data_IF_372015189488
#
_entry.id   IF_372015189488
#
_cell.length_a   1.000
_cell.length_b   1.000
_cell.length_c   1.000
_cell.angle_alpha   90.00
_cell.angle_beta   90.00
_cell.angle_gamma   90.00
#
_symmetry.space_group_name_H-M   'P 1'
#
loop_
_entity.id
_entity.type
_entity.pdbx_description
1 polymer ?
#
# COMPACT_ATOMS: atom_id res chain seq x y z
N UNK A 1 -1.96 -21.51 17.79
CA UNK A 1 -2.41 -22.27 16.58
C UNK A 1 -2.06 -23.65 16.25
N UNK A 2 -2.62 -24.85 16.19
CA UNK A 2 -2.10 -25.99 15.85
C UNK A 2 -2.12 -25.83 14.28
N UNK A 3 -1.24 -27.10 13.84
CA UNK A 3 -0.48 -27.70 12.44
C UNK A 3 -1.80 -27.83 11.78
N UNK A 4 -2.89 -28.36 11.94
CA UNK A 4 -4.04 -28.48 11.88
C UNK A 4 -5.31 -27.20 11.05
N UNK A 5 -4.98 -26.59 12.21
CA UNK A 5 -5.37 -24.67 11.66
C UNK A 5 -4.90 -23.90 10.60
N UNK A 6 -3.12 -24.39 11.09
CA UNK A 6 -2.63 -23.28 10.01
C UNK A 6 -2.88 -24.33 8.72
N UNK A 7 -2.71 -25.35 8.19
CA UNK A 7 -3.47 -25.99 7.26
C UNK A 7 -4.77 -25.63 6.38
N UNK A 8 -5.68 -25.54 7.16
CA UNK A 8 -7.01 -25.49 6.93
C UNK A 8 -6.87 -23.66 6.62
N UNK A 9 -6.34 -23.00 7.49
CA UNK A 9 -5.80 -21.37 6.58
C UNK A 9 -5.65 -21.24 5.22
N UNK A 10 -4.81 -22.44 5.11
CA UNK A 10 -3.68 -22.28 3.76
C UNK A 10 -4.52 -22.37 2.53
N UNK A 11 -5.88 -24.06 2.70
CA UNK A 11 -6.37 -24.34 1.73
C UNK A 11 -7.69 -23.34 1.73
N UNK A 12 -8.04 -22.84 2.25
CA UNK A 12 -9.10 -21.63 1.75
C UNK A 12 -8.89 -20.71 0.71
N UNK A 13 -9.76 -21.03 -0.33
CA UNK A 13 -9.57 -19.81 -1.34
C UNK A 13 -9.43 -18.74 -0.81
N UNK A 14 -8.32 -17.78 -1.84
CA UNK A 14 -7.45 -16.88 -1.48
C UNK A 14 -8.57 -15.75 -1.59
N UNK A 15 -9.36 -15.94 -2.13
CA UNK A 15 -10.76 -14.78 -2.86
C UNK A 15 -11.98 -15.20 -1.68
N UNK A 16 -12.15 -16.44 -1.25
CA UNK A 16 -13.00 -16.33 0.31
C UNK A 16 -12.39 -16.01 0.99
N UNK A 17 -13.19 -14.70 1.43
CA UNK A 17 -12.52 -13.99 3.03
C UNK A 17 -14.04 -14.27 3.92
N UNK A 18 -14.84 -15.43 3.56
CA UNK A 18 -15.81 -15.38 4.52
C UNK A 18 -16.60 -14.46 4.99
N UNK A 19 -17.23 -14.72 6.19
CA UNK A 19 -18.30 -13.33 6.97
C UNK A 19 -17.40 -12.91 8.08
N UNK A 20 -15.76 -12.96 7.69
CA UNK A 20 -14.99 -12.29 8.37
C UNK A 20 -14.72 -10.72 7.75
N UNK A 21 -15.35 -9.79 8.48
CA UNK A 21 -15.16 -8.08 8.64
C UNK A 21 -13.61 -8.16 9.41
N UNK A 22 -13.08 -7.76 7.70
CA UNK A 22 -11.42 -7.03 7.72
C UNK A 22 -11.07 -5.09 7.87
N UNK A 23 -11.56 -4.81 8.83
CA UNK A 23 -11.73 -3.53 8.67
C UNK A 23 -10.60 -2.66 8.57
N UNK A 24 -9.81 -3.34 8.35
CA UNK A 24 -7.97 -2.89 7.52
C UNK A 24 -8.05 -3.42 6.19
N UNK A 25 -6.97 -2.66 5.78
CA UNK A 25 -6.36 -3.55 4.20
C UNK A 25 -4.86 -2.41 4.05
N UNK A 26 -4.12 -3.16 3.18
CA UNK A 26 -3.11 -2.43 2.71
C UNK A 26 -2.99 -2.73 1.32
N UNK A 27 -2.76 -1.80 0.38
CA UNK A 27 -2.15 -2.20 -0.80
C UNK A 27 -1.12 -1.23 -1.27
N UNK A 28 -0.82 -2.08 -1.87
CA UNK A 28 0.53 -1.63 -3.16
C UNK A 28 -0.23 -0.93 -4.31
N UNK A 29 -0.38 -0.05 -4.22
CA UNK A 29 -1.18 1.03 -5.30
C UNK A 29 -0.09 1.07 -6.67
N UNK A 30 1.20 0.72 -6.62
CA UNK A 30 2.18 0.59 -7.52
C UNK A 30 3.40 -0.18 -7.39
N UNK A 31 4.35 -0.47 -8.08
CA UNK A 31 5.25 -1.09 -7.98
C UNK A 31 6.24 -0.39 -8.79
N UNK A 32 6.13 0.89 -9.02
CA UNK A 32 7.18 2.00 -9.50
C UNK A 32 7.72 2.63 -8.29
N UNK A 33 8.80 3.01 -8.04
CA UNK A 33 9.74 3.64 -7.16
C UNK A 33 10.43 5.19 -7.93
N UNK A 34 10.81 5.60 -7.31
CA UNK A 34 11.75 6.69 -7.82
C UNK A 34 13.29 6.73 -6.75
N UNK A 35 13.37 5.77 -5.90
CA UNK A 35 14.46 5.43 -5.28
C UNK A 35 14.74 3.97 -5.46
N UNK A 36 15.85 3.17 -4.76
CA UNK A 36 16.10 2.30 -5.57
C UNK A 36 17.18 1.82 -3.29
N UNK A 37 16.23 1.74 -2.67
CA UNK A 37 16.56 1.68 -1.39
C UNK A 37 17.51 0.77 -1.49
N UNK A 38 18.56 0.46 -0.73
CA UNK A 38 19.50 -0.47 0.25
C UNK A 38 18.70 -1.88 0.78
N UNK A 39 17.95 -1.33 1.72
CA UNK A 39 17.16 -2.01 2.45
C UNK A 39 15.56 -2.02 2.32
N UNK A 40 15.14 -1.91 1.33
CA UNK A 40 13.82 -2.04 0.54
C UNK A 40 13.29 -3.49 0.70
N UNK A 41 12.48 -4.00 1.77
CA UNK A 41 11.45 -4.95 1.80
C UNK A 41 10.34 -5.36 0.92
N UNK A 42 9.94 -4.51 -0.45
CA UNK A 42 9.33 -4.34 -1.59
C UNK A 42 10.35 -5.38 -2.55
N UNK A 43 10.84 -4.06 -2.98
CA UNK A 43 12.26 -5.27 -4.28
C UNK A 43 13.37 -5.45 -3.84
N UNK A 44 13.43 -6.26 -4.10
CA UNK A 44 14.67 -7.40 -3.72
C UNK A 44 14.82 -8.22 -5.42
N UNK A 45 15.89 -8.54 -5.41
CA UNK A 45 16.92 -9.48 -6.41
C UNK A 45 15.86 -9.85 -7.32
N UNK A 46 15.14 -10.78 -6.55
CA UNK A 46 13.73 -11.56 -7.48
C UNK A 46 12.56 -10.53 -7.62
N UNK A 47 12.36 -9.61 -6.90
CA UNK A 47 10.96 -8.68 -7.41
C UNK A 47 11.44 -7.46 -7.74
N UNK A 48 12.23 -6.87 -8.78
CA UNK A 48 12.60 -5.79 -9.09
C UNK A 48 11.16 -4.29 -9.40
N UNK A 49 12.21 -3.08 -8.91
CA UNK A 49 11.29 -2.33 -9.26
C UNK A 49 10.53 -2.04 -10.63
N UNK A 50 9.54 -1.98 -10.74
CA UNK A 50 8.66 -2.07 -12.33
C UNK A 50 9.12 -1.16 -12.76
N UNK A 51 8.77 -0.25 -14.18
CA UNK A 51 8.89 0.60 -15.24
C UNK A 51 7.91 1.44 -15.29
N UNK A 52 6.82 0.23 -14.62
CA UNK A 52 5.32 1.25 -15.42
C UNK A 52 4.22 -0.15 -14.57
N UNK A 53 2.94 0.33 -13.83
CA UNK A 53 1.96 -0.85 -13.09
C UNK A 53 1.14 -1.48 -14.79
N UNK A 54 0.67 -2.18 -14.12
CA UNK A 54 -0.25 -3.35 -15.09
C UNK A 54 -1.42 -2.56 -15.19
N UNK A 55 -2.02 -2.01 -13.74
CA UNK A 55 -3.84 -1.97 -13.77
C UNK A 55 -3.44 -0.19 -13.70
N UNK A 56 -4.67 0.23 -15.01
CA UNK A 56 -5.09 1.64 -14.82
C UNK A 56 -5.50 1.91 -13.88
N UNK A 57 -5.88 3.19 -13.61
CA UNK A 57 -6.30 3.75 -12.49
C UNK A 57 -7.86 3.77 -12.22
N UNK A 58 -8.46 4.02 -13.14
CA UNK A 58 -10.00 3.68 -13.41
C UNK A 58 -10.41 2.16 -13.24
N UNK A 59 -9.73 0.66 -13.25
CA UNK A 59 -9.65 -0.23 -12.97
C UNK A 59 -8.79 -0.05 -11.29
N UNK A 60 -8.20 0.14 -10.79
CA UNK A 60 -8.13 0.36 -9.84
C UNK A 60 -8.60 0.96 -8.53
N UNK A 61 -9.64 1.92 -8.69
CA UNK A 61 -10.45 2.87 -8.24
C UNK A 61 -11.74 2.00 -7.74
N UNK A 62 -11.83 1.27 -8.84
CA UNK A 62 -13.29 0.10 -9.04
C UNK A 62 -12.93 -1.06 -8.04
N UNK A 63 -11.67 -1.49 -7.98
CA UNK A 63 -11.40 -2.62 -6.71
C UNK A 63 -11.41 -1.44 -5.24
N UNK A 64 -10.80 -0.38 -5.15
CA UNK A 64 -11.42 -0.12 -4.12
C UNK A 64 -12.86 0.71 -3.74
N UNK A 65 -13.40 0.89 -4.70
CA UNK A 65 -15.03 0.78 -4.12
C UNK A 65 -15.56 -1.03 -3.88
N UNK A 66 -15.05 -1.93 -4.09
CA UNK A 66 -15.37 -3.45 -3.91
C UNK A 66 -15.05 -3.29 -2.77
N UNK A 67 -13.96 -2.92 -2.27
CA UNK A 67 -13.09 -3.44 -0.99
C UNK A 67 -13.58 -2.47 0.20
N UNK A 68 -14.69 -1.55 -0.25
CA UNK A 68 -15.14 -0.23 0.73
C UNK A 68 -16.36 -0.58 0.96
N UNK A 69 -17.54 -1.46 -0.25
CA UNK A 69 -18.53 -1.88 -0.35
C UNK A 69 -19.11 -3.01 -0.02
N UNK A 70 -18.44 -4.06 -0.41
CA UNK A 70 -18.17 -5.85 -0.27
C UNK A 70 -17.89 -6.38 0.75
N UNK A 71 -16.45 -6.06 1.08
CA UNK A 71 -15.70 -6.15 2.30
C UNK A 71 -15.37 -5.11 3.45
N UNK A 72 -16.18 -4.57 3.26
CA UNK A 72 -16.44 -3.23 4.65
C UNK A 72 -15.31 -2.51 5.01
N UNK A 73 -14.44 -2.39 4.10
CA UNK A 73 -12.94 -1.93 4.92
C UNK A 73 -13.20 -0.70 5.40
N UNK A 74 -12.53 -0.44 6.14
CA UNK A 74 -13.12 1.12 6.96
C UNK A 74 -11.31 2.11 7.04
N UNK A 75 -10.46 1.44 7.12
CA UNK A 75 -9.29 1.62 7.17
C UNK A 75 -8.23 1.40 6.19
N UNK A 76 -7.92 1.94 5.61
CA UNK A 76 -7.26 2.01 3.98
C UNK A 76 -5.60 2.57 4.34
N UNK A 77 -4.41 1.54 3.99
CA UNK A 77 -3.13 2.29 3.72
C UNK A 77 -2.45 1.65 2.64
N UNK A 78 -2.36 2.82 2.17
CA UNK A 78 -1.72 3.02 0.44
C UNK A 78 -0.10 2.84 0.96
N UNK A 79 0.39 2.40 -0.11
CA UNK A 79 1.71 2.03 -0.14
C UNK A 79 2.04 1.30 -1.49
N UNK A 80 3.64 1.05 -2.05
CA UNK A 80 4.48 0.29 -2.87
C UNK A 80 5.31 0.19 -2.97
N UNK A 81 5.81 0.54 -4.40
CA UNK A 81 6.54 1.66 -4.84
C UNK A 81 6.65 2.95 -3.85
N UNK A 82 6.67 4.04 -4.91
CA UNK A 82 6.14 5.36 -4.15
C UNK A 82 4.68 5.88 -4.55
N UNK A 83 3.69 5.64 -3.49
CA UNK A 83 2.41 6.24 -4.19
C UNK A 83 1.77 7.08 -4.24
N UNK A 84 2.94 8.39 -4.30
CA UNK A 84 2.66 9.42 -4.65
C UNK A 84 3.11 9.58 -6.24
N UNK A 85 3.82 8.33 -7.03
CA UNK A 85 3.89 8.48 -8.12
C UNK A 85 2.26 8.67 -8.78
N UNK A 86 1.79 7.53 -8.61
CA UNK A 86 0.03 7.84 -7.93
C UNK A 86 -0.96 8.63 -7.35
N UNK A 87 -0.44 9.67 -7.78
CA UNK A 87 -1.25 11.10 -6.56
C UNK A 87 -2.24 11.00 -6.42
N UNK A 88 -2.68 11.89 -7.70
CA UNK A 88 -4.11 11.86 -8.19
C UNK A 88 -5.27 10.27 -7.67
N UNK A 89 -4.86 9.63 -8.40
CA UNK A 89 -5.22 7.77 -7.53
C UNK A 89 -5.54 7.76 -6.07
N UNK A 90 -4.59 8.07 -5.51
CA UNK A 90 -4.54 7.91 -3.85
C UNK A 90 -5.41 8.57 -3.13
N UNK A 91 -5.43 10.38 -3.58
CA UNK A 91 -6.15 11.11 -2.82
C UNK A 91 -7.46 10.90 -3.32
N UNK A 92 -7.91 10.46 -4.26
CA UNK A 92 -9.62 9.84 -4.65
C UNK A 92 -9.61 9.14 -4.14
N UNK A 93 -9.02 7.55 -3.86
CA UNK A 93 -9.13 6.31 -3.39
C UNK A 93 -9.34 6.87 -2.07
N UNK A 94 -8.36 7.39 -1.39
CA UNK A 94 -8.30 8.20 -0.03
C UNK A 94 -9.80 8.20 0.58
N UNK A 95 -10.50 9.41 -0.13
CA UNK A 95 -11.66 9.90 0.18
C UNK A 95 -13.13 8.41 0.30
N UNK A 96 -12.66 7.38 -0.04
CA UNK A 96 -13.76 6.28 0.57
C UNK A 96 -13.36 5.17 1.61
N UNK A 97 -12.44 5.80 2.41
CA UNK A 97 -12.16 4.81 3.51
C UNK A 97 -12.20 6.42 4.74
N UNK A 98 -12.82 5.74 5.95
CA UNK A 98 -12.61 6.53 7.09
C UNK A 98 -11.68 6.56 7.57
N UNK A 99 -10.47 5.60 7.32
CA UNK A 99 -9.21 6.32 8.33
C UNK A 99 -8.17 6.08 6.90
N UNK A 100 -7.93 6.39 6.18
CA UNK A 100 -7.20 6.28 5.05
C UNK A 100 -5.66 6.70 5.92
N UNK A 101 -4.64 6.03 5.42
CA UNK A 101 -3.01 6.54 5.72
C UNK A 101 -2.53 5.80 3.88
N UNK A 102 -1.22 6.79 4.28
CA UNK A 102 -0.51 6.85 3.32
C UNK A 102 0.74 7.00 3.88
N UNK A 103 2.05 5.67 3.12
CA UNK A 103 3.56 5.63 3.31
C UNK A 103 4.17 5.94 2.27
N UNK A 104 5.16 7.21 2.42
CA UNK A 104 5.66 8.27 1.48
C UNK A 104 7.35 8.43 1.79
N UNK A 105 7.95 8.26 0.46
CA UNK A 105 9.31 8.62 0.63
C UNK A 105 9.77 10.20 0.53
N UNK A 106 8.13 10.71 1.06
CA UNK A 106 8.39 12.26 0.51
C UNK A 106 9.09 13.25 -0.71
N UNK A 107 9.55 12.55 -0.98
CA UNK A 107 10.61 13.03 -2.75
C UNK A 107 9.06 14.03 -3.43
N UNK A 108 7.73 13.78 -3.51
CA UNK A 108 7.51 14.49 -4.37
C UNK A 108 6.70 14.95 -3.41
N UNK A 109 7.04 15.51 -2.03
CA UNK A 109 6.32 16.41 -0.85
C UNK A 109 5.33 15.45 -0.10
N UNK A 110 4.88 16.51 1.33
CA UNK A 110 3.63 15.62 1.84
C UNK A 110 2.51 16.07 1.68
N UNK A 111 1.89 14.74 1.17
CA UNK A 111 0.03 15.05 0.96
C UNK A 111 -0.66 15.93 1.99
N UNK A 112 -1.21 16.49 1.80
CA UNK A 112 -2.46 16.67 3.31
C UNK A 112 -3.71 15.68 3.02
N UNK A 113 -3.79 14.91 3.99
CA UNK A 113 -4.73 14.01 3.43
C UNK A 113 -5.77 13.83 4.92
N UNK A 114 -7.08 15.11 4.56
CA UNK A 114 -8.29 15.71 5.88
C UNK A 114 -8.76 13.53 6.46
N UNK A 115 -8.30 13.78 7.90
CA UNK A 115 -9.31 12.54 8.69
C UNK A 115 -7.98 11.63 8.64
N UNK A 116 -6.73 11.54 7.62
CA UNK A 116 -6.01 10.60 7.66
C UNK A 116 -4.36 10.90 8.49
N UNK A 117 -3.80 9.73 7.92
CA UNK A 117 -2.09 9.63 8.55
C UNK A 117 -1.40 9.64 7.28
N UNK A 118 -0.41 10.60 7.34
CA UNK A 118 0.70 10.35 6.51
C UNK A 118 2.21 9.67 7.34
N UNK A 119 2.66 8.92 7.22
CA UNK A 119 3.82 8.18 7.25
C UNK A 119 4.88 8.96 5.92
N UNK A 120 6.12 9.40 6.79
CA UNK A 120 7.34 9.67 6.07
C UNK A 120 8.59 8.56 6.44
N UNK A 121 8.96 7.59 5.52
CA UNK A 121 9.80 6.97 5.81
C UNK A 121 11.52 7.41 5.68
N UNK A 122 12.18 7.65 6.88
CA UNK A 122 13.58 8.18 7.31
C UNK A 122 13.86 7.68 8.25
N UNK A 123 15.53 7.00 7.87
CA UNK A 123 15.89 6.21 8.64
C UNK A 123 17.24 6.99 9.64
N UNK A 124 16.48 7.90 9.74
CA UNK A 124 17.67 9.25 10.44
C UNK A 124 18.04 10.37 9.95
N UNK A 125 19.24 10.98 10.87
CA UNK A 125 19.48 12.25 10.02
C UNK A 125 20.38 12.36 8.45
N UNK A 126 20.89 13.27 8.11
CA UNK A 126 21.29 13.02 6.47
C UNK A 126 21.95 12.01 6.08
N UNK A 127 23.37 12.17 7.26
CA UNK A 127 24.26 10.99 7.17
C UNK A 127 24.03 9.75 6.74
N UNK A 128 23.22 9.45 7.66
CA UNK A 128 22.44 8.08 7.65
C UNK A 128 21.29 7.75 6.66
N UNK A 129 20.36 8.64 6.22
CA UNK A 129 19.29 8.03 5.59
C UNK A 129 19.73 8.59 4.21
N UNK A 130 20.71 8.99 3.78
CA UNK A 130 20.86 9.57 2.37
C UNK A 130 21.85 8.35 1.58
N UNK A 131 22.43 7.59 2.34
CA UNK A 131 22.92 6.43 1.55
C UNK A 131 22.36 5.21 1.73
N UNK A 132 21.30 4.80 2.53
CA UNK A 132 20.60 4.01 2.16
C UNK A 132 19.22 4.34 1.10
N UNK A 133 18.80 5.09 1.49
CA UNK A 133 17.41 5.66 0.45
C UNK A 133 18.04 6.09 -0.99
N UNK A 134 19.07 6.55 -1.09
CA UNK A 134 19.45 6.71 -2.32
C UNK A 134 19.25 8.66 -2.99
#
# INVERSE_FOLDING_TARGET
>A
MTAKSIKEAVLRDPTDFGDVDYPTALVNVTNVCNLSCSHCFVFRDNNPNSARDKMDDATMMRQFEILRDKHNIKSMLFMGGEPMIRKDLVMEAAKLFDIPAIVTNATYGIPKLPGGLVTVSLDGPEQMNDPIRG
#
